data_IF_466061472875
#
_entry.id   IF_466061472875
#
_cell.length_a   1.000
_cell.length_b   1.000
_cell.length_c   1.000
_cell.angle_alpha   90.00
_cell.angle_beta   90.00
_cell.angle_gamma   90.00
#
_symmetry.space_group_name_H-M   'P 1'
#
loop_
_entity.id
_entity.type
_entity.pdbx_description
1 polymer ?
#
# COMPACT_ATOMS: atom_id res chain seq x y z
N UNK A 1 16.72 10.85 20.20
CA UNK A 1 16.37 9.03 20.30
C UNK A 1 16.87 8.75 19.28
N UNK A 2 17.89 7.59 19.00
CA UNK A 2 17.78 6.96 17.75
C UNK A 2 17.36 5.60 17.49
N UNK A 3 16.57 6.17 15.69
CA UNK A 3 15.40 5.41 15.59
C UNK A 3 15.62 3.73 15.42
N UNK A 4 14.99 2.90 15.50
CA UNK A 4 15.24 1.31 15.31
C UNK A 4 15.05 1.39 13.49
N UNK A 5 15.58 0.23 13.09
CA UNK A 5 15.16 0.07 11.91
C UNK A 5 13.97 -1.23 12.40
N UNK A 6 13.01 -1.41 11.87
CA UNK A 6 11.45 -2.54 12.42
C UNK A 6 11.64 -2.90 10.70
N UNK A 7 11.10 -4.83 10.54
CA UNK A 7 10.63 -5.58 9.93
C UNK A 7 9.15 -5.91 10.18
N UNK A 8 8.56 -5.59 9.28
CA UNK A 8 7.48 -6.01 9.37
C UNK A 8 6.75 -6.68 8.38
N UNK A 9 6.43 -7.72 8.92
CA UNK A 9 5.59 -9.21 8.07
C UNK A 9 3.97 -8.94 7.84
N UNK A 10 3.55 -9.02 6.30
CA UNK A 10 2.15 -9.34 6.66
C UNK A 10 1.99 -10.56 6.27
N UNK A 11 1.12 -11.42 7.65
CA UNK A 11 1.12 -12.37 7.97
C UNK A 11 -0.48 -13.12 7.57
N UNK A 12 -0.96 -12.19 7.79
CA UNK A 12 -2.90 -12.93 7.66
C UNK A 12 -3.11 -12.96 6.32
N UNK A 13 -2.26 -13.38 5.29
CA UNK A 13 -2.69 -13.35 4.16
C UNK A 13 -2.82 -15.15 3.97
N UNK A 14 -3.87 -15.41 3.07
CA UNK A 14 -4.93 -16.36 2.73
C UNK A 14 -4.72 -16.98 1.43
N UNK A 15 -4.81 -15.48 0.70
CA UNK A 15 -4.78 -15.78 -0.42
C UNK A 15 -3.56 -15.50 -1.04
N UNK A 16 -2.46 -14.80 -0.62
CA UNK A 16 -1.19 -14.49 -1.31
C UNK A 16 -0.02 -15.36 -0.43
N UNK A 17 1.19 -15.60 -0.89
CA UNK A 17 1.90 -16.29 -0.76
C UNK A 17 3.52 -16.20 -1.17
N UNK A 18 4.30 -15.61 -0.98
CA UNK A 18 5.61 -15.69 -1.57
C UNK A 18 6.24 -17.25 -1.41
N UNK A 19 6.64 -18.11 -2.56
CA UNK A 19 6.52 -19.73 -2.31
C UNK A 19 8.30 -19.75 -2.24
N UNK A 20 8.69 -18.52 -3.37
CA UNK A 20 10.31 -19.14 -3.07
C UNK A 20 10.63 -17.43 -3.73
N UNK A 21 11.92 -17.74 -3.20
CA UNK A 21 12.97 -16.24 -4.09
C UNK A 21 14.49 -16.56 -4.23
N UNK A 22 15.00 -15.78 -5.80
CA UNK A 22 16.19 -16.33 -5.68
C UNK A 22 16.58 -16.22 -7.14
N UNK A 23 17.66 -15.86 -7.80
CA UNK A 23 18.29 -16.08 -8.88
C UNK A 23 17.87 -14.94 -9.85
N UNK A 24 17.58 -13.59 -9.23
CA UNK A 24 17.19 -12.36 -9.60
C UNK A 24 15.46 -12.54 -9.99
N UNK A 25 14.30 -13.50 -9.75
CA UNK A 25 12.99 -13.92 -9.74
C UNK A 25 12.53 -14.24 -8.25
N UNK A 26 11.02 -14.35 -7.99
CA UNK A 26 10.39 -14.36 -7.33
C UNK A 26 9.14 -15.41 -7.92
N UNK A 27 8.46 -16.66 -6.92
CA UNK A 27 7.38 -17.45 -7.34
C UNK A 27 6.62 -16.73 -6.00
N UNK A 28 5.14 -16.61 -6.85
CA UNK A 28 4.27 -16.25 -5.81
C UNK A 28 2.84 -16.85 -5.89
N UNK A 29 2.03 -16.80 -5.22
CA UNK A 29 0.73 -17.32 -5.35
C UNK A 29 -0.65 -15.97 -5.16
N UNK A 30 -1.16 -15.91 -6.15
CA UNK A 30 -2.14 -14.96 -6.12
C UNK A 30 -3.60 -15.52 -6.42
N UNK A 31 -4.47 -15.72 -5.34
CA UNK A 31 -5.35 -16.85 -5.34
C UNK A 31 -4.78 -17.83 -5.72
N UNK A 32 -5.51 -18.81 -6.22
CA UNK A 32 -5.22 -19.99 -7.28
C UNK A 32 -4.46 -20.06 -8.22
N UNK A 33 -3.27 -18.84 -8.60
CA UNK A 33 -2.57 -18.68 -9.68
C UNK A 33 -1.31 -18.83 -9.11
N UNK A 34 -0.57 -18.97 -9.72
CA UNK A 34 1.14 -18.96 -9.95
C UNK A 34 1.83 -18.03 -10.33
N UNK A 35 2.69 -16.91 -10.08
CA UNK A 35 3.29 -16.06 -11.13
C UNK A 35 5.02 -16.22 -10.76
N UNK A 36 5.60 -16.04 -11.58
CA UNK A 36 7.24 -15.30 -11.85
C UNK A 36 7.27 -14.64 -12.18
N UNK A 37 7.93 -13.29 -11.56
CA UNK A 37 8.05 -12.25 -11.56
C UNK A 37 9.50 -11.77 -11.51
N UNK A 38 10.34 -11.01 -12.22
CA UNK A 38 11.69 -10.33 -11.88
C UNK A 38 11.61 -9.82 -10.53
N UNK A 39 12.69 -10.33 -9.69
CA UNK A 39 12.87 -9.70 -8.14
C UNK A 39 14.74 -9.23 -8.04
N UNK A 40 15.18 -8.29 -8.62
CA UNK A 40 16.72 -8.23 -8.73
C UNK A 40 17.49 -8.26 -7.65
N UNK A 41 16.72 -7.92 -6.29
CA UNK A 41 17.31 -8.04 -5.24
C UNK A 41 17.46 -9.51 -4.74
N UNK A 42 17.02 -10.67 -5.18
CA UNK A 42 17.06 -11.71 -4.87
C UNK A 42 18.10 -12.66 -5.35
N UNK A 43 19.33 -11.85 -4.85
CA UNK A 43 20.58 -12.49 -4.88
C UNK A 43 21.05 -13.82 -4.84
N UNK A 44 20.10 -14.57 -4.19
CA UNK A 44 20.60 -16.19 -3.36
C UNK A 44 19.93 -17.12 -4.66
N UNK A 45 20.26 -18.08 -4.00
CA UNK A 45 19.73 -19.30 -5.11
C UNK A 45 18.50 -19.56 -4.62
N UNK A 46 17.30 -20.24 -6.02
CA UNK A 46 16.14 -20.65 -5.49
C UNK A 46 16.45 -21.64 -4.99
N UNK A 47 15.28 -21.98 -3.35
CA UNK A 47 14.82 -23.06 -2.71
C UNK A 47 14.68 -24.36 -3.14
N UNK A 48 13.66 -23.98 -4.03
CA UNK A 48 12.39 -25.03 -4.69
C UNK A 48 13.20 -25.86 -5.59
N UNK A 49 12.76 -26.57 -6.32
CA UNK A 49 13.00 -27.13 -7.59
C UNK A 49 12.77 -26.69 -8.86
N UNK A 50 13.29 -26.73 -10.04
CA UNK A 50 13.37 -26.38 -11.26
C UNK A 50 11.56 -26.62 -11.70
N UNK A 51 11.89 -27.57 -11.43
CA UNK A 51 9.70 -28.41 -12.07
C UNK A 51 8.76 -27.38 -10.79
N UNK A 52 8.81 -26.80 -9.84
CA UNK A 52 7.92 -25.85 -9.09
C UNK A 52 8.43 -24.55 -9.89
N UNK A 53 9.22 -24.22 -9.99
CA UNK A 53 8.99 -22.97 -11.06
C UNK A 53 8.34 -22.82 -12.12
N UNK A 54 9.10 -23.78 -12.69
CA UNK A 54 8.25 -24.22 -14.25
C UNK A 54 6.84 -24.60 -14.05
N UNK A 55 6.30 -24.87 -13.18
CA UNK A 55 4.77 -25.35 -13.18
C UNK A 55 4.05 -24.40 -12.86
N UNK A 56 4.83 -22.93 -13.28
CA UNK A 56 4.28 -21.51 -12.81
C UNK A 56 3.29 -21.26 -13.81
N UNK A 57 1.86 -20.40 -13.52
CA UNK A 57 0.85 -20.45 -14.60
C UNK A 57 1.28 -19.06 -15.42
N UNK A 58 2.01 -18.15 -15.27
CA UNK A 58 2.02 -17.54 -16.00
C UNK A 58 3.84 -16.69 -15.86
N UNK A 59 4.52 -16.45 -16.33
CA UNK A 59 5.79 -15.55 -16.09
C UNK A 59 5.84 -14.12 -17.13
N UNK A 60 6.35 -13.11 -16.34
CA UNK A 60 6.79 -11.62 -16.70
C UNK A 60 8.20 -11.60 -17.28
N UNK A 61 8.02 -11.13 -18.49
CA UNK A 61 9.29 -11.29 -19.14
C UNK A 61 9.52 -9.44 -19.45
N UNK A 62 10.52 -9.15 -18.69
CA UNK A 62 10.66 -8.11 -19.17
C UNK A 62 11.49 -7.91 -20.50
N UNK A 63 11.02 -6.18 -20.51
CA UNK A 63 11.88 -5.73 -21.55
C UNK A 63 12.98 -4.79 -21.66
N UNK A 64 13.47 -4.36 -22.19
CA UNK A 64 15.07 -3.46 -22.15
C UNK A 64 14.32 -2.27 -21.33
N UNK A 65 13.33 -1.42 -21.42
CA UNK A 65 12.70 -0.50 -20.71
C UNK A 65 12.56 -0.76 -18.70
N UNK A 66 12.97 0.09 -18.13
CA UNK A 66 13.03 0.03 -16.58
C UNK A 66 11.44 -0.84 -16.19
N UNK A 67 10.33 -0.76 -16.56
CA UNK A 67 9.45 -1.27 -16.34
C UNK A 67 8.28 -2.24 -17.18
N UNK A 68 9.07 -2.08 -18.14
CA UNK A 68 8.04 -2.78 -19.68
C UNK A 68 8.59 -3.94 -19.42
N UNK A 69 7.39 -4.99 -20.58
CA UNK A 69 7.32 -5.91 -20.20
C UNK A 69 5.75 -6.65 -20.45
N UNK A 70 6.22 -7.86 -20.88
CA UNK A 70 5.06 -8.62 -20.97
C UNK A 70 4.52 -9.70 -20.41
N UNK A 71 2.92 -10.04 -20.29
CA UNK A 71 2.92 -11.67 -19.68
C UNK A 71 3.02 -13.37 -20.56
N UNK A 72 3.98 -13.74 -20.38
CA UNK A 72 3.72 -15.32 -20.99
C UNK A 72 2.91 -15.73 -19.91
N UNK A 73 1.64 -16.47 -20.67
CA UNK A 73 0.98 -17.62 -19.83
C UNK A 73 0.72 -19.12 -20.30
N UNK A 74 1.14 -20.04 -19.23
CA UNK A 74 1.59 -21.39 -19.32
C UNK A 74 0.05 -22.07 -18.87
N UNK A 75 -0.98 -21.31 -18.70
CA UNK A 75 -2.16 -22.03 -18.89
C UNK A 75 -3.53 -20.57 -18.78
N UNK A 76 -4.60 -20.68 -19.74
CA UNK A 76 -5.54 -19.67 -19.59
C UNK A 76 -5.73 -19.29 -18.06
N UNK A 77 -5.19 -17.84 -17.69
CA UNK A 77 -6.16 -17.22 -16.67
C UNK A 77 -7.06 -16.03 -17.10
N UNK A 78 -8.35 -15.95 -16.42
CA UNK A 78 -9.33 -15.16 -16.01
C UNK A 78 -8.55 -13.68 -16.23
N UNK A 79 -9.35 -13.28 -16.97
CA UNK A 79 -8.84 -10.98 -17.09
C UNK A 79 -9.25 -11.11 -15.50
N UNK A 80 -9.94 -10.95 -14.51
CA UNK A 80 -9.78 -10.59 -13.81
C UNK A 80 -10.28 -11.86 -12.55
N UNK A 81 -10.05 -12.00 -11.18
CA UNK A 81 -9.98 -13.16 -10.08
C UNK A 81 -10.17 -12.41 -8.80
N UNK A 82 -10.54 -12.90 -7.87
CA UNK A 82 -11.27 -12.05 -6.66
C UNK A 82 -9.84 -12.75 -5.54
N UNK A 83 -10.35 -12.03 -4.89
CA UNK A 83 -8.74 -12.33 -3.72
C UNK A 83 -9.58 -11.78 -2.52
N UNK A 84 -8.85 -12.53 -1.37
CA UNK A 84 -9.52 -11.70 0.19
C UNK A 84 -8.56 -11.54 1.22
N UNK A 85 -8.65 -10.52 2.02
CA UNK A 85 -7.58 -10.21 3.04
C UNK A 85 -8.84 -9.96 4.31
N UNK A 86 -8.27 -10.47 5.57
CA UNK A 86 -9.18 -10.96 6.40
C UNK A 86 -8.36 -9.53 7.46
N UNK A 87 -8.93 -8.50 7.68
CA UNK A 87 -8.36 -7.32 8.03
C UNK A 87 -8.89 -7.56 9.52
N UNK A 88 -7.74 -7.61 10.84
CA UNK A 88 -7.82 -7.47 12.24
C UNK A 88 -8.17 -8.95 12.70
N UNK A 89 -7.64 -10.14 11.85
CA UNK A 89 -7.51 -11.50 12.55
C UNK A 89 -8.68 -11.86 11.44
N UNK A 90 -8.31 -13.79 11.73
CA UNK A 90 -9.01 -14.59 11.02
C UNK A 90 -10.93 -14.30 10.64
N UNK A 91 -11.20 -14.69 10.00
CA UNK A 91 -12.60 -14.74 10.01
C UNK A 91 -13.51 -15.38 10.99
N UNK A 92 -13.11 -16.68 11.34
CA UNK A 92 -13.68 -17.44 12.90
C UNK A 92 -13.66 -16.54 14.00
N UNK A 93 -12.48 -14.98 14.09
CA UNK A 93 -12.62 -14.71 14.93
C UNK A 93 -13.89 -12.49 14.93
N UNK A 94 -14.69 -12.97 14.06
CA UNK A 94 -15.01 -11.73 13.29
C UNK A 94 -14.63 -10.61 12.89
N UNK A 95 -13.46 -11.05 12.80
CA UNK A 95 -12.83 -9.80 11.66
C UNK A 95 -13.44 -9.81 10.34
N UNK A 96 -13.46 -8.59 9.78
CA UNK A 96 -13.78 -7.93 8.44
C UNK A 96 -13.02 -8.79 7.27
N UNK A 97 -13.26 -9.40 6.15
CA UNK A 97 -12.78 -9.45 5.08
C UNK A 97 -12.60 -8.57 4.18
N UNK A 98 -11.68 -8.05 3.73
CA UNK A 98 -11.65 -7.04 1.97
C UNK A 98 -11.77 -8.28 1.37
N UNK A 99 -12.67 -7.50 0.22
CA UNK A 99 -12.52 -8.68 -1.11
C UNK A 99 -11.98 -7.58 -2.65
N UNK A 100 -11.39 -8.31 -3.41
CA UNK A 100 -10.75 -7.51 -4.28
C UNK A 100 -10.61 -8.17 -5.31
N UNK A 101 -10.91 -7.55 -6.36
CA UNK A 101 -10.34 -8.25 -7.96
C UNK A 101 -8.79 -7.84 -8.05
N UNK A 102 -8.25 -8.82 -8.57
CA UNK A 102 -6.84 -8.50 -8.94
C UNK A 102 -6.84 -8.82 -10.29
N UNK A 103 -5.63 -8.73 -11.34
CA UNK A 103 -5.27 -8.78 -12.65
C UNK A 103 -3.87 -8.82 -13.25
N UNK A 104 -3.20 -9.43 -14.22
CA UNK A 104 -2.54 -9.01 -14.92
C UNK A 104 -2.35 -7.51 -15.54
N UNK A 105 -1.58 -6.68 -14.86
CA UNK A 105 -1.41 -5.48 -15.58
C UNK A 105 -0.17 -5.26 -16.99
N UNK A 106 -0.57 -4.84 -17.69
CA UNK A 106 1.11 -4.55 -18.62
C UNK A 106 2.25 -4.26 -17.81
N UNK A 107 2.35 -3.47 -17.11
CA UNK A 107 3.70 -3.42 -15.66
C UNK A 107 3.66 -5.15 -14.90
N UNK A 108 4.69 -5.52 -13.99
CA UNK A 108 4.93 -6.92 -13.14
C UNK A 108 3.66 -6.89 -12.37
N UNK A 109 2.61 -5.93 -12.34
CA UNK A 109 1.72 -5.81 -11.33
C UNK A 109 0.83 -6.82 -11.26
N UNK A 110 -0.33 -7.04 -10.04
CA UNK A 110 -1.11 -7.71 -10.07
C UNK A 110 -2.45 -6.93 -9.28
N UNK A 111 -2.25 -5.34 -9.31
CA UNK A 111 -3.15 -4.17 -9.09
C UNK A 111 -2.95 -4.63 -7.14
N UNK A 112 -2.22 -5.27 -6.71
CA UNK A 112 -2.28 -5.41 -5.38
C UNK A 112 -0.76 -5.41 -4.86
N UNK A 113 -0.61 -4.69 -3.33
CA UNK A 113 0.88 -4.75 -3.04
C UNK A 113 0.84 -5.31 -1.45
N UNK A 114 1.03 -7.05 -1.59
CA UNK A 114 0.96 -7.69 -0.08
C UNK A 114 1.59 -7.10 1.33
N UNK A 115 2.68 -6.99 1.03
CA UNK A 115 3.51 -5.91 2.03
C UNK A 115 2.90 -4.59 2.77
N UNK A 116 1.90 -4.07 2.01
CA UNK A 116 1.25 -2.90 2.82
C UNK A 116 0.59 -3.34 3.38
N UNK A 117 -0.07 -4.94 3.72
CA UNK A 117 -0.77 -5.19 4.52
C UNK A 117 -1.09 -4.70 6.30
N UNK A 118 0.55 -5.38 6.33
CA UNK A 118 0.80 -4.69 7.80
C UNK A 118 0.31 -3.09 7.97
N UNK A 119 0.29 -2.47 7.39
CA UNK A 119 0.29 -0.57 7.69
C UNK A 119 -1.36 -0.33 7.07
N UNK A 120 -2.26 -1.34 6.27
CA UNK A 120 -3.80 -1.57 6.74
C UNK A 120 -4.11 -2.20 8.16
N UNK A 121 -3.70 -2.90 8.73
CA UNK A 121 -3.91 -3.11 9.84
C UNK A 121 -3.66 -2.51 11.13
N UNK A 122 -2.29 -1.63 10.98
CA UNK A 122 -2.06 -0.94 11.87
C UNK A 122 -2.99 0.25 12.10
N UNK A 123 -3.05 0.95 10.59
CA UNK A 123 -4.23 2.14 10.99
C UNK A 123 -5.68 1.61 11.32
N UNK A 124 -5.96 0.47 10.90
CA UNK A 124 -7.34 -0.02 11.50
C UNK A 124 -7.29 -0.29 12.46
N UNK A 125 -6.50 -0.36 13.81
CA UNK A 125 -6.33 -0.77 14.98
C UNK A 125 -6.60 0.88 15.71
N UNK A 126 -5.80 2.24 14.51
CA UNK A 126 -5.71 3.20 15.48
C UNK A 126 -7.18 3.74 15.05
N UNK A 127 -7.89 3.47 14.32
CA UNK A 127 -8.68 4.48 13.55
C UNK A 127 -9.89 3.47 14.92
N UNK A 128 -10.04 2.46 14.71
CA UNK A 128 -11.12 1.51 15.72
C UNK A 128 -10.70 2.16 17.23
N UNK A 129 -9.86 2.32 17.77
CA UNK A 129 -9.79 2.97 19.08
C UNK A 129 -9.93 4.21 19.40
N UNK A 130 -10.03 5.02 17.96
CA UNK A 130 -10.14 6.24 18.34
C UNK A 130 -11.96 6.72 17.99
N UNK A 131 -12.16 5.74 17.52
CA UNK A 131 -13.45 5.55 17.39
C UNK A 131 -14.26 4.98 18.27
N UNK A 132 -13.94 4.28 19.12
CA UNK A 132 -14.71 4.14 20.44
C UNK A 132 -15.42 5.12 21.14
N UNK A 133 -16.96 4.66 21.74
CA UNK A 133 -17.33 5.49 22.91
C UNK A 133 -17.33 6.31 23.96
N UNK A 134 -15.82 5.67 24.33
CA UNK A 134 -15.44 5.72 25.74
C UNK A 134 -14.49 7.05 25.26
N UNK A 135 -14.05 7.26 24.20
CA UNK A 135 -13.14 8.14 23.59
C UNK A 135 -13.63 9.44 23.76
N UNK A 136 -13.52 10.64 24.65
CA UNK A 136 -13.95 11.86 24.73
C UNK A 136 -13.74 12.77 23.21
N UNK A 137 -12.86 12.15 22.79
CA UNK A 137 -12.84 13.05 21.57
C UNK A 137 -13.78 12.23 20.24
N UNK A 138 -14.66 11.47 20.34
CA UNK A 138 -15.35 10.65 19.49
C UNK A 138 -16.31 11.17 18.81
N UNK A 139 -15.52 11.42 17.48
CA UNK A 139 -15.44 12.50 16.03
C UNK A 139 -15.12 11.36 15.31
N UNK A 140 -15.53 11.54 14.28
CA UNK A 140 -15.72 10.77 12.90
C UNK A 140 -14.24 11.12 12.02
N UNK A 141 -13.20 9.95 12.36
CA UNK A 141 -11.95 9.97 11.83
C UNK A 141 -12.02 10.03 10.43
N UNK A 142 -11.20 11.08 9.93
CA UNK A 142 -11.06 11.36 8.63
C UNK A 142 -9.55 11.10 7.95
N UNK A 143 -9.83 10.47 6.90
CA UNK A 143 -8.41 9.59 6.14
C UNK A 143 -7.94 10.88 5.11
N UNK A 144 -7.17 10.88 4.72
CA UNK A 144 -6.66 11.19 3.13
C UNK A 144 -5.39 10.37 3.05
N UNK A 145 -6.12 9.38 1.61
CA UNK A 145 -5.01 8.23 0.57
C UNK A 145 -4.60 8.89 -0.15
N UNK A 146 -3.20 9.26 -0.71
CA UNK A 146 -2.81 9.84 -1.45
C UNK A 146 -1.78 8.82 -2.46
N UNK A 147 -2.26 8.63 -3.83
CA UNK A 147 -1.56 7.42 -4.64
C UNK A 147 -2.36 6.51 -4.27
N UNK A 148 -3.50 6.17 -3.88
CA UNK A 148 -4.42 5.26 -3.70
C UNK A 148 -4.60 3.75 -4.11
N UNK A 149 -4.12 3.99 -5.72
CA UNK A 149 -4.56 2.93 -6.71
C UNK A 149 -5.29 1.71 -6.77
N UNK A 150 -5.24 1.26 -6.39
CA UNK A 150 -6.80 0.09 -6.09
C UNK A 150 -7.40 0.12 -5.04
N UNK A 151 -7.09 1.02 -4.22
CA UNK A 151 -8.03 1.60 -2.77
C UNK A 151 -7.83 0.27 -1.47
N UNK A 152 -6.83 -0.56 -1.57
CA UNK A 152 -6.62 -1.31 -0.71
C UNK A 152 -6.56 -0.54 1.08
N UNK A 153 -5.97 0.57 0.79
CA UNK A 153 -5.83 0.89 2.18
C UNK A 153 -7.15 2.00 2.72
N UNK A 154 -7.32 2.16 1.29
CA UNK A 154 -8.78 3.29 1.54
C UNK A 154 -10.19 2.27 1.83
N UNK A 155 -10.31 0.94 1.69
CA UNK A 155 -11.07 -0.07 2.31
C UNK A 155 -11.03 -0.62 3.29
N UNK A 156 -9.53 -0.70 4.36
CA UNK A 156 -9.06 -1.31 5.44
C UNK A 156 -9.52 -0.22 6.48
N UNK A 157 -8.69 1.43 6.12
CA UNK A 157 -9.37 2.46 6.75
C UNK A 157 -11.29 2.77 7.20
N UNK A 158 -12.15 2.35 5.58
CA UNK A 158 -13.37 2.65 5.71
C UNK A 158 -14.04 1.80 6.07
N UNK A 159 -13.11 0.11 6.39
CA UNK A 159 -14.34 -0.94 7.20
C UNK A 159 -14.32 -0.63 8.48
N UNK A 160 -13.04 -0.06 8.79
CA UNK A 160 -12.70 0.49 10.41
C UNK A 160 -13.60 1.87 11.04
N UNK A 161 -14.29 2.42 10.20
CA UNK A 161 -15.25 3.53 10.42
C UNK A 161 -14.70 4.94 9.78
N UNK A 162 -13.45 4.91 9.61
CA UNK A 162 -12.92 6.28 8.71
C UNK A 162 -14.11 6.57 7.58
N UNK A 163 -13.90 7.97 7.54
CA UNK A 163 -14.59 8.70 6.32
C UNK A 163 -13.08 8.88 5.37
N UNK A 164 -13.65 8.22 4.20
CA UNK A 164 -11.83 8.49 3.54
C UNK A 164 -12.03 9.00 2.19
N UNK A 165 -11.20 10.02 1.92
CA UNK A 165 -10.60 10.69 0.82
C UNK A 165 -9.83 10.03 0.13
N UNK A 166 -9.81 8.94 -0.90
CA UNK A 166 -9.02 8.75 -1.70
C UNK A 166 -8.39 9.66 -3.17
N UNK A 167 -7.49 9.21 -3.14
CA UNK A 167 -6.92 10.42 -4.50
C UNK A 167 -5.74 9.69 -5.18
N UNK A 168 -6.12 9.29 -6.47
CA UNK A 168 -5.53 8.62 -7.51
C UNK A 168 -5.33 9.69 -8.67
N UNK A 169 -4.02 9.57 -9.88
CA UNK A 169 -3.89 10.66 -10.79
C UNK A 169 -4.63 8.95 -12.11
N UNK A 170 -4.68 8.04 -11.81
CA UNK A 170 -4.88 7.30 -12.83
C UNK A 170 -6.89 7.06 -12.73
N UNK A 171 -7.54 7.25 -13.62
CA UNK A 171 -8.96 7.24 -13.70
C UNK A 171 -9.56 5.54 -13.61
N UNK A 172 -7.86 4.62 -13.96
CA UNK A 172 -8.43 3.17 -14.42
C UNK A 172 -8.80 2.83 -12.32
N UNK A 173 -7.04 2.94 -12.04
CA UNK A 173 -7.09 2.73 -10.65
C UNK A 173 -8.58 2.65 -9.34
N UNK A 174 -8.73 4.41 -9.94
CA UNK A 174 -10.02 4.82 -9.26
C UNK A 174 -10.97 4.65 -9.27
N UNK A 175 -11.23 3.71 -10.57
CA UNK A 175 -12.52 2.77 -10.97
C UNK A 175 -12.37 1.64 -10.67
N UNK A 176 -11.23 0.81 -10.51
CA UNK A 176 -11.22 -0.29 -9.89
C UNK A 176 -10.82 -0.29 -8.16
N UNK A 177 -10.47 0.77 -7.87
CA UNK A 177 -10.83 0.72 -6.23
C UNK A 177 -12.38 0.97 -5.77
N UNK A 178 -13.23 1.81 -6.68
CA UNK A 178 -14.96 1.47 -6.29
C UNK A 178 -15.14 0.31 -6.34
N UNK A 179 -14.87 -0.55 -7.78
CA UNK A 179 -15.48 -2.00 -7.72
C UNK A 179 -15.09 -2.45 -6.33
N UNK A 180 -13.68 -2.70 -6.06
CA UNK A 180 -13.16 -3.63 -5.15
C UNK A 180 -13.94 -2.72 -3.81
N UNK A 181 -14.50 -1.63 -3.55
CA UNK A 181 -15.19 -1.27 -2.62
C UNK A 181 -16.72 -1.77 -2.94
N UNK A 182 -16.94 -2.09 -3.79
CA UNK A 182 -18.22 -2.91 -3.90
C UNK A 182 -18.36 -4.73 -3.52
N UNK A 183 -17.15 -4.99 -3.84
CA UNK A 183 -17.03 -6.48 -3.56
C UNK A 183 -16.73 -6.48 -2.25
N UNK A 184 -16.06 -5.71 -1.39
CA UNK A 184 -15.49 -5.52 -0.05
C UNK A 184 -17.02 -5.57 0.83
N UNK A 185 -18.47 -5.43 0.16
CA UNK A 185 -19.55 -5.17 0.95
C UNK A 185 -19.30 -3.63 1.95
N UNK A 186 -18.59 -2.74 1.44
CA UNK A 186 -18.25 -1.17 1.53
C UNK A 186 -18.93 0.21 0.85
N UNK A 187 -19.69 -0.46 0.14
CA UNK A 187 -21.02 0.75 -0.68
C UNK A 187 -21.05 1.63 -0.26
N UNK A 188 -22.04 1.57 1.03
CA UNK A 188 -22.63 2.56 1.69
C UNK A 188 -21.15 3.35 3.09
N UNK A 189 -20.20 2.49 2.74
CA UNK A 189 -18.81 3.72 3.57
C UNK A 189 -18.47 5.14 2.68
N UNK A 190 -18.42 5.82 3.47
CA UNK A 190 -18.36 7.26 2.86
C UNK A 190 -16.93 7.21 2.54
N UNK A 191 -16.72 7.07 1.41
CA UNK A 191 -15.37 7.42 0.34
C UNK A 191 -15.96 8.28 -0.50
N UNK A 192 -15.10 9.69 -0.81
CA UNK A 192 -14.77 10.30 -1.70
C UNK A 192 -13.73 9.78 -2.69
N UNK A 193 -14.11 9.48 -3.83
CA UNK A 193 -13.12 9.19 -4.60
C UNK A 193 -12.79 10.12 -5.84
N UNK A 194 -11.45 10.67 -5.96
CA UNK A 194 -10.92 11.52 -6.22
C UNK A 194 -9.87 11.07 -7.37
N UNK A 195 -9.78 11.93 -8.96
CA UNK A 195 -9.14 11.42 -9.63
C UNK A 195 -8.01 13.19 -10.47
N UNK A 196 -7.36 13.05 -9.54
CA UNK A 196 -6.11 14.51 -9.92
C UNK A 196 -4.83 13.88 -9.44
N UNK A 197 -3.89 15.13 -9.56
CA UNK A 197 -2.77 15.38 -8.81
C UNK A 197 -2.94 15.51 -7.23
N UNK A 198 -1.91 14.64 -6.72
CA UNK A 198 -1.85 14.43 -5.54
C UNK A 198 -1.38 16.26 -4.43
N UNK A 199 -0.55 16.73 -5.24
CA UNK A 199 0.01 17.91 -5.02
C UNK A 199 -1.20 18.88 -4.86
N UNK A 200 -1.27 19.02 -6.14
CA UNK A 200 -2.88 19.88 -6.63
C UNK A 200 -3.98 19.80 -5.68
N UNK A 201 -3.81 18.40 -5.34
CA UNK A 201 -5.73 17.90 -4.66
C UNK A 201 -5.38 18.85 -3.60
N UNK A 202 -4.35 18.25 -2.83
CA UNK A 202 -4.16 18.82 -0.96
C UNK A 202 -3.77 20.34 -0.68
N UNK A 203 -3.19 20.60 -1.60
CA UNK A 203 -3.24 22.35 -2.02
C UNK A 203 -4.60 22.99 -1.87
N UNK A 204 -5.69 22.49 -2.80
CA UNK A 204 -6.85 22.58 -2.55
C UNK A 204 -7.45 22.57 -1.34
N UNK A 205 -7.60 21.64 -1.07
CA UNK A 205 -7.92 20.72 0.79
C UNK A 205 -7.47 22.05 1.30
N UNK A 206 -5.74 22.47 1.42
CA UNK A 206 -5.55 23.64 2.49
C UNK A 206 -6.50 24.64 2.37
N UNK A 207 -6.23 25.11 0.90
CA UNK A 207 -7.16 26.46 0.78
C UNK A 207 -8.31 26.56 1.54
N UNK A 208 -9.59 25.28 1.39
CA UNK A 208 -10.57 25.29 1.77
C UNK A 208 -10.72 25.15 3.04
N UNK A 209 -9.91 25.02 3.82
CA UNK A 209 -9.25 24.31 5.61
C UNK A 209 -9.83 23.50 5.88
N UNK A 210 -9.92 22.38 5.38
CA UNK A 210 -9.66 20.75 5.28
C UNK A 210 -8.90 20.54 6.23
N UNK A 211 -9.34 19.31 6.79
CA UNK A 211 -8.72 18.68 8.16
C UNK A 211 -8.76 17.37 8.49
N UNK A 212 -7.65 16.73 8.27
CA UNK A 212 -7.30 15.03 8.02
C UNK A 212 -6.86 14.42 9.71
N UNK A 213 -7.12 13.35 10.29
CA UNK A 213 -6.48 12.77 11.53
C UNK A 213 -5.72 11.65 11.18
N UNK A 214 -5.89 11.34 10.07
CA UNK A 214 -5.09 10.40 9.30
C UNK A 214 -4.61 10.72 7.80
N UNK A 215 -3.45 10.52 7.58
CA UNK A 215 -2.80 10.48 6.40
C UNK A 215 -1.89 9.22 5.49
N UNK A 216 -1.85 9.18 4.56
CA UNK A 216 -1.62 7.37 3.87
C UNK A 216 -0.91 8.36 2.60
N UNK A 217 0.17 7.98 2.59
CA UNK A 217 1.21 8.06 1.34
C UNK A 217 2.20 7.15 0.66
N UNK A 218 1.80 6.45 -0.71
CA UNK A 218 2.27 5.52 -0.93
C UNK A 218 2.81 6.12 -2.88
N UNK A 219 3.34 7.03 -2.67
CA UNK A 219 3.87 7.49 -3.76
C UNK A 219 5.55 6.91 -4.79
N UNK A 220 4.97 6.56 -5.66
CA UNK A 220 5.69 6.27 -7.03
C UNK A 220 6.97 6.89 -7.29
N UNK A 221 8.13 6.60 -7.55
CA UNK A 221 9.43 6.85 -7.86
C UNK A 221 9.16 7.78 -9.28
N UNK A 222 8.36 7.34 -9.94
CA UNK A 222 7.55 8.32 -11.05
C UNK A 222 6.09 8.64 -11.29
N UNK A 223 5.90 9.04 -11.61
CA UNK A 223 4.35 9.40 -12.48
C UNK A 223 4.23 10.79 -12.96
N UNK A 224 3.10 10.57 -13.63
CA UNK A 224 1.75 11.46 -14.26
C UNK A 224 1.05 12.16 -13.97
N UNK A 225 0.53 13.05 -13.38
CA UNK A 225 -0.65 13.94 -13.21
C UNK A 225 -1.79 13.73 -14.11
N UNK A 226 -3.16 13.51 -13.90
CA UNK A 226 -3.85 13.68 -15.33
C UNK A 226 -3.90 14.59 -16.38
N UNK A 227 -3.52 15.96 -16.03
CA UNK A 227 -3.38 17.02 -16.85
C UNK A 227 -1.79 17.08 -17.53
N UNK A 228 -1.08 16.06 -17.22
CA UNK A 228 0.23 15.80 -17.25
C UNK A 228 1.51 16.51 -16.28
N UNK A 229 0.99 16.91 -15.17
CA UNK A 229 2.01 16.78 -14.03
C UNK A 229 2.85 15.76 -13.76
N UNK A 230 4.21 16.36 -13.52
CA UNK A 230 5.21 15.72 -13.43
C UNK A 230 5.73 15.21 -11.93
N UNK A 231 5.76 13.68 -11.35
CA UNK A 231 6.01 13.56 -10.20
C UNK A 231 7.46 12.50 -9.95
N UNK A 232 8.17 13.17 -9.68
CA UNK A 232 9.26 12.48 -9.43
C UNK A 232 9.89 12.48 -7.62
N UNK A 233 9.86 11.56 -6.89
CA UNK A 233 9.46 11.16 -5.98
C UNK A 233 10.87 11.96 -4.86
N UNK A 234 12.33 12.23 -5.28
CA UNK A 234 13.21 12.60 -5.03
C UNK A 234 12.77 14.44 -4.73
N UNK A 235 11.99 15.22 -5.95
CA UNK A 235 11.72 16.29 -6.35
C UNK A 235 10.53 16.99 -5.51
N UNK A 236 9.44 15.90 -5.88
CA UNK A 236 8.12 16.35 -5.35
C UNK A 236 7.63 15.98 -3.78
N UNK A 237 8.38 15.13 -3.47
CA UNK A 237 8.02 14.53 -1.31
C UNK A 237 8.60 16.11 -1.08
N UNK A 238 9.81 16.26 -0.62
CA UNK A 238 9.61 17.48 0.13
C UNK A 238 8.29 18.49 0.21
N UNK A 239 7.74 18.72 -1.03
CA UNK A 239 6.71 19.78 -1.27
C UNK A 239 5.16 18.84 -1.19
N UNK A 240 5.09 17.68 -1.57
CA UNK A 240 4.03 17.05 -1.22
C UNK A 240 3.76 17.23 0.89
N UNK A 241 5.04 16.59 1.71
CA UNK A 241 4.87 16.77 2.72
C UNK A 241 4.56 18.03 3.51
N UNK A 242 5.23 19.46 3.10
CA UNK A 242 4.72 20.87 3.54
C UNK A 242 3.28 20.61 3.53
N UNK A 243 2.51 20.74 2.30
CA UNK A 243 1.45 20.43 2.02
C UNK A 243 0.39 19.63 2.85
N UNK A 244 0.53 18.83 2.92
CA UNK A 244 -0.18 17.29 3.56
C UNK A 244 0.22 18.02 5.59
N UNK A 245 0.78 18.76 5.60
CA UNK A 245 1.25 19.01 7.05
C UNK A 245 0.12 20.34 7.36
N UNK A 246 -0.29 20.78 6.39
CA UNK A 246 -1.39 22.25 6.61
C UNK A 246 -2.69 21.46 6.38
N UNK A 247 -3.05 20.18 5.89
CA UNK A 247 -4.40 19.82 5.92
C UNK A 247 -4.10 18.81 7.33
N UNK A 248 -3.51 18.51 8.20
CA UNK A 248 -3.19 17.67 9.31
C UNK A 248 -4.58 18.28 10.40
N UNK A 249 -5.33 17.69 10.81
CA UNK A 249 -6.38 18.22 12.41
C UNK A 249 -5.06 18.71 13.18
N UNK A 250 -5.50 18.90 14.60
CA UNK A 250 -5.44 19.41 15.29
C UNK A 250 -4.79 18.71 15.89
N UNK A 251 -4.98 17.48 16.68
CA UNK A 251 -4.66 16.06 16.95
C UNK A 251 -4.92 15.54 15.84
N UNK A 252 -3.56 15.29 14.83
CA UNK A 252 -3.84 14.21 14.40
C UNK A 252 -3.59 12.59 14.68
N UNK A 253 -4.24 11.30 14.39
CA UNK A 253 -4.22 10.29 14.83
C UNK A 253 -2.75 9.55 13.81
N UNK A 254 -2.74 9.30 12.71
CA UNK A 254 -1.63 8.68 12.05
C UNK A 254 -1.05 9.42 10.75
N UNK A 255 0.21 9.47 10.14
CA UNK A 255 0.47 9.21 9.09
C UNK A 255 1.45 8.23 9.23
N UNK A 256 1.14 7.57 7.50
CA UNK A 256 2.02 6.72 7.24
C UNK A 256 2.35 6.96 5.43
N UNK A 257 4.07 6.75 5.48
CA UNK A 257 4.80 6.69 4.35
C UNK A 257 4.97 5.61 4.14
N UNK A 258 4.58 4.92 2.98
CA UNK A 258 5.78 4.04 2.10
C UNK A 258 6.63 4.12 0.67
N UNK A 259 7.52 3.64 0.46
CA UNK A 259 8.38 4.19 -0.36
C UNK A 259 9.29 2.83 -1.03
N UNK A 260 9.21 2.94 -2.43
CA UNK A 260 9.26 1.66 -3.53
C UNK A 260 10.08 1.87 -4.32
N UNK A 261 10.79 1.52 -4.89
CA UNK A 261 11.65 1.37 -5.99
C UNK A 261 13.20 2.29 -5.50
N UNK A 262 12.88 2.81 -4.91
CA UNK A 262 13.81 3.94 -4.83
C UNK A 262 15.34 3.62 -4.13
N UNK A 263 16.14 4.12 -3.90
CA UNK A 263 17.40 4.29 -3.37
C UNK A 263 17.39 5.51 -2.39
N UNK A 264 16.31 5.16 -1.19
CA UNK A 264 16.32 6.03 0.11
C UNK A 264 15.94 4.34 1.07
N UNK A 265 17.19 4.49 1.71
CA UNK A 265 17.17 4.15 3.20
C UNK A 265 15.95 4.32 3.94
N UNK A 266 15.56 3.42 4.76
CA UNK A 266 14.28 3.66 5.68
C UNK A 266 14.58 4.93 7.20
N UNK A 267 16.04 5.29 7.44
CA UNK A 267 16.01 6.38 8.39
C UNK A 267 16.11 7.45 7.64
N UNK A 268 15.84 7.74 6.14
CA UNK A 268 15.82 8.99 5.53
C UNK A 268 14.20 9.08 5.60
N UNK A 269 13.56 8.25 5.14
CA UNK A 269 11.84 8.41 5.58
C UNK A 269 11.24 8.96 6.79
N UNK A 270 12.33 8.14 8.03
CA UNK A 270 12.23 9.02 9.35
C UNK A 270 12.26 10.21 9.47
N UNK A 271 13.32 10.48 8.93
CA UNK A 271 14.49 11.93 8.71
C UNK A 271 12.62 13.13 8.16
N UNK A 272 12.53 12.65 7.01
CA UNK A 272 11.44 13.77 6.35
C UNK A 272 10.33 13.52 7.27
N UNK A 273 9.65 12.65 7.80
CA UNK A 273 8.33 12.52 8.33
C UNK A 273 8.54 13.18 10.37
N UNK A 274 10.03 12.88 10.26
CA UNK A 274 10.35 13.37 11.88
C UNK A 274 10.25 15.10 11.29
N UNK A 275 10.53 15.51 10.85
CA UNK A 275 10.33 17.03 10.36
C UNK A 275 9.14 17.57 10.16
N UNK A 276 8.42 16.87 9.84
CA UNK A 276 7.17 17.10 9.20
C UNK A 276 6.15 16.90 10.02
N UNK A 277 6.72 16.31 11.46
CA UNK A 277 5.41 15.56 12.93
C UNK A 277 6.16 16.48 13.81
N UNK A 278 7.35 17.57 13.90
CA UNK A 278 8.48 18.13 14.82
C UNK A 278 7.21 19.01 16.02
N UNK A 279 6.26 19.39 15.53
CA UNK A 279 5.16 20.91 16.24
C UNK A 279 4.17 19.44 16.99
N UNK A 280 4.06 18.21 16.76
CA UNK A 280 3.39 17.06 17.13
C UNK A 280 4.28 16.20 18.23
N UNK A 281 3.64 15.80 18.93
CA UNK A 281 3.83 14.73 20.00
C UNK A 281 4.06 13.33 19.26
N UNK A 282 4.19 12.64 19.62
CA UNK A 282 3.79 10.87 19.41
C UNK A 282 4.54 9.84 19.20
N UNK A 283 5.03 8.96 18.10
CA UNK A 283 5.57 8.20 17.96
C UNK A 283 5.84 7.97 16.60
N UNK A 284 7.32 7.83 16.02
CA UNK A 284 7.85 7.40 15.10
C UNK A 284 8.49 6.15 14.97
N UNK A 285 8.27 5.55 14.08
CA UNK A 285 8.57 4.76 13.52
C UNK A 285 8.92 4.65 12.12
N UNK A 286 10.33 3.72 11.74
CA UNK A 286 10.89 3.00 10.29
C UNK A 286 11.39 1.62 10.31
N UNK A 287 11.41 1.32 9.02
CA UNK A 287 12.04 0.30 8.73
C UNK A 287 11.44 -0.05 7.09
N UNK A 288 11.71 -1.53 7.12
CA UNK A 288 11.07 -1.91 5.76
C UNK A 288 9.66 -3.02 5.76
N UNK A 289 8.95 -2.98 4.70
CA UNK A 289 8.00 -4.08 4.61
C UNK A 289 8.53 -5.12 3.91
N UNK A 290 8.30 -6.18 4.48
CA UNK A 290 9.11 -7.49 3.98
C UNK A 290 7.63 -8.66 3.74
N UNK A 291 8.09 -9.80 2.83
CA UNK A 291 7.11 -10.48 2.66
C UNK A 291 8.34 -11.79 3.24
N UNK A 292 7.68 -13.10 4.03
CA UNK A 292 8.75 -13.76 4.17
C UNK A 292 8.30 -15.19 3.27
N UNK A 293 9.02 -15.91 2.63
CA UNK A 293 9.10 -17.19 1.83
C UNK A 293 8.47 -17.99 2.18
N UNK A 294 7.90 -19.24 2.10
CA UNK A 294 7.63 -20.48 2.54
C UNK A 294 8.60 -21.42 2.14
N UNK A 295 9.76 -21.45 1.40
CA UNK A 295 10.30 -22.33 0.86
C UNK A 295 11.85 -22.30 2.05
N UNK A 296 12.10 -21.47 2.32
CA UNK A 296 13.19 -21.31 3.17
C UNK A 296 12.91 -20.15 3.99
N UNK A 297 11.94 -19.39 4.29
CA UNK A 297 12.42 -18.54 5.27
C UNK A 297 12.26 -17.26 5.61
N UNK A 298 13.05 -17.18 4.33
CA UNK A 298 13.85 -15.90 3.84
C UNK A 298 13.00 -14.67 3.79
N UNK A 299 13.79 -13.71 4.32
CA UNK A 299 12.56 -12.17 3.77
C UNK A 299 13.10 -11.41 2.72
N UNK A 300 11.73 -11.01 2.52
CA UNK A 300 12.27 -10.02 0.54
C UNK A 300 12.00 -8.81 1.14
N UNK A 301 12.86 -7.79 1.07
CA UNK A 301 12.35 -6.02 1.75
C UNK A 301 11.77 -6.04 0.16
N UNK A 302 10.25 -5.43 0.29
CA UNK A 302 9.70 -4.87 -0.94
C UNK A 302 9.17 -3.42 -0.84
N UNK A 303 9.46 -2.20 0.28
CA UNK A 303 9.10 -1.37 0.24
C UNK A 303 9.61 -0.64 1.36
N UNK A 304 10.64 0.85 2.02
CA UNK A 304 10.66 1.14 3.01
C UNK A 304 9.58 1.65 3.44
N UNK A 305 9.18 2.03 5.02
CA UNK A 305 8.29 2.96 5.56
C UNK A 305 8.25 3.73 6.46
N UNK A 306 7.98 4.75 6.77
CA UNK A 306 8.05 5.43 8.23
C UNK A 306 6.67 5.79 8.26
N UNK A 307 6.18 5.58 9.61
CA UNK A 307 4.86 5.81 9.97
C UNK A 307 4.94 6.80 11.49
N UNK A 308 3.59 7.70 11.86
CA UNK A 308 3.98 8.16 13.09
C UNK A 308 2.60 7.75 13.59
N UNK A 309 2.17 8.01 14.81
CA UNK A 309 0.75 7.91 15.58
C UNK A 309 1.28 9.00 16.62
N UNK A 310 -0.08 9.52 17.40
CA UNK A 310 -0.12 10.40 18.38
C UNK A 310 0.06 9.35 19.59
#
# INVERSE_FOLDING_TARGET
MQPKINLLISTNWTDYELLDSGDGQKLERFGSYTFVRPEVQALWRKSLPAEKWQAANAFFQPSGEESGGHWQYAIKIPDKWEMGYPLNGKRESGGKELRFSVMTTPGRHLGIFPECAANWEWMANLIKLRAQPTNPAGHSVHVLNLFGYTGLATLAAAASGAMVTHVDASKKSVSWARENQVLSKLAEKPVRWIVDDAIKFVEREARRGAKYDGIVLDPPKFGRGPKGEVWEVYKSLPELLQVCQRVLSAQPLFLVLTIYAVKLPAIHAYSVLREMMKSYGGELECGELVTQEKSAGRLLSQAVYARWKE
#
